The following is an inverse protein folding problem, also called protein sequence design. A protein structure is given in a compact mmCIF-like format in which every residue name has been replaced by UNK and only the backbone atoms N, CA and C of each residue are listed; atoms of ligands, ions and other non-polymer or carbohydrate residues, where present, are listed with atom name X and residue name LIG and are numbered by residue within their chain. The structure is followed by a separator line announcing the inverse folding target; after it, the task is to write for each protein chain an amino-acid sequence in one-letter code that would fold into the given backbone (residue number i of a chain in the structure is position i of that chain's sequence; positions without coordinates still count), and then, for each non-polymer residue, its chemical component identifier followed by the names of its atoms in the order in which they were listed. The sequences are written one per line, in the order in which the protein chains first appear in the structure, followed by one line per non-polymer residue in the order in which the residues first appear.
data_IF_459270862216
#
_entry.id   IF_459270862216
#
_cell.length_a   1.000
_cell.length_b   1.000
_cell.length_c   1.000
_cell.angle_alpha   90.00
_cell.angle_beta   90.00
_cell.angle_gamma   90.00
#
_symmetry.space_group_name_H-M   'P 1'
#
loop_
_entity.id
_entity.type
_entity.pdbx_description
1 polymer ?
#
# COMPACT_ATOMS: atom_id res chain seq x y z
N UNK A 1 1.14 -32.90 -10.90
CA UNK A 1 1.85 -31.44 -10.46
C UNK A 1 3.14 -32.02 -11.21
N UNK A 2 4.10 -31.45 -11.98
CA UNK A 2 5.26 -31.47 -12.43
C UNK A 2 6.30 -30.90 -10.77
N UNK A 3 6.99 -30.95 -9.67
CA UNK A 3 7.71 -30.27 -9.16
C UNK A 3 8.40 -29.55 -9.76
N UNK A 4 8.61 -27.85 -9.52
CA UNK A 4 9.41 -27.07 -9.54
C UNK A 4 10.81 -27.99 -9.33
N UNK A 5 11.85 -28.21 -9.81
CA UNK A 5 13.49 -28.11 -8.89
C UNK A 5 13.35 -26.96 -8.20
N UNK A 6 14.00 -26.77 -7.47
CA UNK A 6 14.34 -25.86 -6.18
C UNK A 6 15.80 -25.91 -6.29
N UNK A 7 16.08 -25.49 -7.83
CA UNK A 7 17.55 -26.14 -8.16
C UNK A 7 18.81 -24.28 -7.72
N UNK A 8 19.55 -24.26 -6.66
CA UNK A 8 20.30 -23.26 -6.93
C UNK A 8 20.49 -22.72 -8.14
N UNK A 9 20.46 -22.50 -8.94
CA UNK A 9 20.26 -21.92 -10.13
C UNK A 9 19.08 -21.18 -10.90
N UNK A 10 18.17 -21.70 -9.76
CA UNK A 10 16.48 -20.04 -9.60
C UNK A 10 17.16 -19.61 -8.46
N UNK A 11 17.59 -19.22 -7.79
CA UNK A 11 18.02 -18.34 -6.80
C UNK A 11 17.28 -16.94 -7.01
N UNK A 12 18.27 -16.48 -8.18
CA UNK A 12 18.22 -14.80 -8.35
C UNK A 12 17.15 -14.99 -9.22
N UNK A 13 16.04 -15.84 -9.75
CA UNK A 13 14.78 -15.83 -10.34
C UNK A 13 13.65 -15.93 -9.15
N UNK A 14 14.21 -16.57 -8.45
CA UNK A 14 12.98 -16.33 -7.13
C UNK A 14 13.19 -14.99 -6.19
N UNK A 15 14.10 -14.39 -5.93
CA UNK A 15 14.79 -13.32 -5.42
C UNK A 15 13.72 -12.50 -6.16
N UNK A 16 13.54 -12.26 -7.55
CA UNK A 16 12.92 -11.32 -8.87
C UNK A 16 11.82 -11.59 -8.63
N UNK A 17 11.17 -13.09 -8.04
CA UNK A 17 9.76 -13.45 -7.93
C UNK A 17 9.28 -12.91 -6.35
N UNK A 18 9.95 -12.19 -5.42
CA UNK A 18 9.46 -12.55 -4.11
C UNK A 18 10.09 -11.29 -3.83
N UNK A 19 11.18 -11.20 -3.66
CA UNK A 19 11.99 -9.95 -2.82
C UNK A 19 11.63 -8.36 -3.66
N UNK A 20 11.31 -8.76 -5.18
CA UNK A 20 11.17 -7.39 -5.74
C UNK A 20 9.84 -6.83 -5.78
N UNK A 21 8.20 -7.46 -5.95
CA UNK A 21 7.32 -6.75 -5.38
C UNK A 21 7.36 -6.19 -3.58
N UNK A 22 7.84 -7.41 -2.84
CA UNK A 22 8.48 -6.63 -1.49
C UNK A 22 8.96 -5.84 -1.19
N UNK A 23 10.08 -5.39 -1.75
CA UNK A 23 10.55 -3.85 -1.93
C UNK A 23 9.99 -3.18 -2.61
N UNK A 24 9.00 -3.14 -3.43
CA UNK A 24 8.45 -2.16 -3.93
C UNK A 24 7.35 -1.65 -3.03
N UNK A 25 6.86 -3.02 -2.14
CA UNK A 25 6.11 -2.28 -0.25
C UNK A 25 6.92 -1.33 -0.10
N UNK A 26 7.71 -2.01 0.21
CA UNK A 26 8.82 -0.79 1.40
C UNK A 26 8.76 0.81 0.84
N UNK A 27 9.51 0.78 -0.37
CA UNK A 27 9.74 1.44 -1.04
C UNK A 27 8.87 2.59 -0.99
N UNK A 28 7.73 2.52 -1.84
CA UNK A 28 6.41 3.27 -1.94
C UNK A 28 5.75 3.81 -0.59
N UNK A 29 6.10 3.31 0.57
CA UNK A 29 5.63 3.91 2.04
C UNK A 29 6.84 4.70 2.78
N UNK A 30 8.04 4.28 2.25
CA UNK A 30 9.39 5.67 3.12
C UNK A 30 9.56 6.60 1.42
N UNK A 31 9.40 6.03 0.29
CA UNK A 31 9.97 7.25 -0.60
C UNK A 31 9.02 7.86 -1.71
N UNK A 32 9.39 9.04 -1.49
CA UNK A 32 8.27 9.91 -3.06
C UNK A 32 8.35 8.82 -3.82
N UNK A 33 7.16 9.01 -4.77
CA UNK A 33 6.89 7.64 -5.68
C UNK A 33 7.79 8.07 -7.12
N UNK A 34 8.23 8.72 -7.64
CA UNK A 34 9.25 8.80 -8.12
C UNK A 34 10.74 8.14 -7.95
N UNK A 35 10.87 8.18 -6.96
CA UNK A 35 12.49 7.82 -6.31
C UNK A 35 12.32 6.50 -5.85
N UNK A 36 10.95 5.87 -5.55
CA UNK A 36 11.04 4.72 -5.20
C UNK A 36 10.85 3.48 -6.86
N UNK A 37 10.69 4.67 -7.73
CA UNK A 37 10.41 4.21 -9.27
C UNK A 37 11.82 4.03 -9.71
N UNK A 38 12.74 4.76 -9.50
CA UNK A 38 14.23 4.58 -10.05
C UNK A 38 14.60 3.70 -9.03
N UNK A 39 14.96 3.75 -8.08
CA UNK A 39 15.73 2.73 -7.00
C UNK A 39 15.02 1.40 -7.43
N UNK A 40 13.61 1.13 -7.57
CA UNK A 40 12.84 -0.24 -7.60
C UNK A 40 13.46 -0.56 -9.61
N UNK A 41 13.75 0.04 -10.47
CA UNK A 41 14.48 -0.11 -11.73
C UNK A 41 15.66 -0.23 -12.07
N UNK A 42 16.43 0.32 -10.86
CA UNK A 42 17.85 -0.06 -10.79
C UNK A 42 17.80 -1.43 -10.29
N UNK A 43 17.40 -1.49 -9.46
CA UNK A 43 17.69 -2.79 -8.74
C UNK A 43 17.01 -4.62 -9.46
N UNK A 44 15.90 -4.19 -10.08
CA UNK A 44 15.11 -5.02 -11.40
C UNK A 44 16.47 -4.63 -12.19
N UNK A 45 16.47 -4.01 -13.23
CA UNK A 45 18.13 -4.31 -13.78
C UNK A 45 18.95 -5.18 -13.47
N UNK A 46 19.58 -4.67 -12.01
CA UNK A 46 20.57 -5.68 -11.95
C UNK A 46 19.96 -6.89 -11.63
N UNK A 47 19.13 -7.14 -11.02
CA UNK A 47 18.82 -8.81 -10.60
C UNK A 47 18.76 -9.62 -12.01
N UNK A 48 18.11 -8.95 -12.88
CA UNK A 48 17.88 -9.62 -14.70
C UNK A 48 19.06 -9.77 -15.04
N UNK A 49 20.62 -8.80 -14.51
CA UNK A 49 21.43 -9.14 -15.09
C UNK A 49 22.29 -10.17 -14.50
N UNK A 50 22.19 -10.16 -13.17
CA UNK A 50 22.59 -11.26 -12.24
C UNK A 50 22.29 -12.45 -12.93
N UNK A 51 20.77 -12.74 -12.88
CA UNK A 51 19.78 -13.84 -13.51
C UNK A 51 20.30 -14.88 -14.56
N UNK A 52 20.78 -13.34 -15.67
CA UNK A 52 21.13 -13.62 -17.08
C UNK A 52 22.57 -13.99 -16.94
N UNK A 53 23.64 -13.55 -16.26
CA UNK A 53 24.73 -14.11 -16.71
C UNK A 53 24.73 -15.53 -15.59
N UNK A 54 24.01 -16.11 -14.56
CA UNK A 54 23.99 -17.01 -13.84
C UNK A 54 23.06 -18.27 -15.33
N UNK A 55 22.56 -17.87 -15.39
CA UNK A 55 21.72 -18.83 -17.06
C UNK A 55 22.96 -18.82 -18.00
N UNK A 56 23.64 -17.43 -18.52
CA UNK A 56 24.47 -18.43 -19.70
C UNK A 56 26.04 -19.07 -18.68
N UNK A 57 26.37 -19.00 -17.54
CA UNK A 57 27.24 -19.58 -17.02
C UNK A 57 26.87 -21.33 -16.63
N UNK A 58 25.64 -21.89 -17.43
CA UNK A 58 25.01 -23.13 -17.17
C UNK A 58 24.66 -23.36 -18.69
N UNK A 59 25.47 -22.85 -19.77
CA UNK A 59 25.16 -23.06 -20.29
C UNK A 59 23.34 -23.27 -21.51
N UNK A 60 22.54 -22.15 -20.18
CA UNK A 60 21.04 -21.72 -20.85
C UNK A 60 20.98 -20.68 -21.27
N UNK A 61 20.53 -20.48 -22.55
CA UNK A 61 20.02 -19.32 -23.57
C UNK A 61 19.22 -18.73 -22.50
N UNK A 62 19.90 -17.16 -21.84
CA UNK A 62 18.73 -16.40 -21.24
C UNK A 62 17.68 -15.69 -22.11
N UNK A 63 16.15 -15.03 -21.27
CA UNK A 63 15.57 -13.78 -22.20
C UNK A 63 16.23 -12.86 -22.32
N UNK A 64 15.53 -12.24 -22.97
CA UNK A 64 16.33 -10.70 -23.47
C UNK A 64 16.19 -9.70 -21.94
N UNK A 65 17.34 -9.01 -22.21
CA UNK A 65 17.10 -7.93 -20.60
C UNK A 65 16.27 -6.84 -20.86
N UNK A 66 15.88 -5.97 -21.86
CA UNK A 66 14.78 -5.88 -22.16
C UNK A 66 13.67 -6.03 -21.32
N UNK A 67 12.73 -6.83 -21.09
CA UNK A 67 12.01 -7.34 -20.14
C UNK A 67 12.32 -7.23 -18.40
N UNK A 68 13.18 -6.40 -18.32
CA UNK A 68 13.44 -5.84 -17.05
C UNK A 68 12.70 -4.98 -16.64
N UNK A 69 11.65 -3.62 -17.78
CA UNK A 69 10.75 -3.03 -17.55
C UNK A 69 9.62 -3.73 -17.00
N UNK A 70 9.21 -5.58 -17.88
CA UNK A 70 8.03 -5.97 -17.30
C UNK A 70 8.78 -7.42 -16.17
N UNK A 71 8.77 -7.36 -15.18
CA UNK A 71 9.50 -8.27 -14.47
C UNK A 71 8.81 -10.13 -14.42
N UNK A 72 7.41 -9.83 -14.68
CA UNK A 72 5.91 -11.22 -15.16
C UNK A 72 6.61 -11.41 -16.46
N UNK A 73 6.72 -10.74 -17.11
CA UNK A 73 7.19 -11.10 -18.42
C UNK A 73 8.69 -11.61 -19.08
N UNK A 74 9.54 -10.97 -18.25
CA UNK A 74 11.02 -11.91 -17.86
C UNK A 74 10.79 -13.20 -17.23
N UNK A 75 9.98 -13.24 -16.30
CA UNK A 75 9.72 -14.40 -15.86
C UNK A 75 9.10 -15.69 -16.36
N UNK A 76 8.06 -15.41 -17.04
CA UNK A 76 7.39 -16.11 -18.09
C UNK A 76 8.31 -16.18 -19.41
N UNK A 77 9.05 -15.29 -19.95
CA UNK A 77 10.14 -16.07 -20.99
C UNK A 77 10.92 -16.90 -20.39
N UNK A 78 11.73 -16.54 -18.65
CA UNK A 78 12.59 -17.39 -18.73
C UNK A 78 11.95 -19.26 -18.63
N UNK A 79 10.82 -19.50 -18.14
CA UNK A 79 10.12 -20.48 -17.50
C UNK A 79 9.50 -21.09 -18.55
N UNK A 80 9.47 -20.31 -19.91
CA UNK A 80 9.02 -21.20 -20.74
C UNK A 80 10.07 -21.73 -22.11
N UNK A 81 11.41 -20.76 -21.87
CA UNK A 81 12.66 -20.92 -22.21
C UNK A 81 13.20 -22.71 -21.91
N UNK A 82 12.39 -22.76 -20.92
CA UNK A 82 13.18 -23.89 -19.64
C UNK A 82 12.53 -24.96 -19.93
N UNK A 83 11.43 -25.03 -20.46
CA UNK A 83 10.17 -25.80 -20.75
C UNK A 83 9.57 -25.98 -19.00
N UNK A 84 10.08 -25.19 -18.15
CA UNK A 84 9.36 -25.08 -16.89
C UNK A 84 7.73 -24.74 -16.61
N UNK A 85 7.09 -25.12 -15.23
CA UNK A 85 5.93 -24.75 -15.19
C UNK A 85 6.01 -23.00 -14.49
N UNK A 86 4.73 -22.61 -14.74
CA UNK A 86 4.96 -20.82 -14.84
C UNK A 86 4.77 -20.60 -13.01
N UNK A 87 5.36 -21.15 -12.72
CA UNK A 87 5.21 -20.56 -10.76
C UNK A 87 5.76 -19.60 -10.85
N UNK A 88 7.70 -18.83 -11.10
CA UNK A 88 7.75 -17.36 -10.81
C UNK A 88 6.44 -16.45 -11.03
N UNK A 89 6.29 -16.96 -12.39
CA UNK A 89 5.08 -16.30 -12.60
C UNK A 89 3.70 -15.68 -11.37
N UNK A 90 3.51 -16.81 -11.13
CA UNK A 90 2.31 -16.92 -10.51
C UNK A 90 2.85 -16.39 -8.85
N UNK A 91 3.98 -16.74 -8.54
CA UNK A 91 4.28 -16.13 -7.29
C UNK A 91 4.55 -14.67 -7.12
N UNK A 92 5.07 -14.11 -8.40
CA UNK A 92 5.05 -12.73 -8.54
C UNK A 92 4.07 -12.01 -8.46
N UNK A 93 3.23 -12.68 -9.09
CA UNK A 93 1.63 -11.77 -9.15
C UNK A 93 1.43 -11.68 -7.98
N UNK A 94 1.07 -13.03 -7.08
CA UNK A 94 0.48 -13.21 -5.66
C UNK A 94 0.96 -12.21 -4.64
N UNK A 95 2.63 -12.39 -4.82
CA UNK A 95 3.47 -11.47 -3.67
C UNK A 95 2.86 -9.78 -4.42
N UNK A 96 2.98 -9.32 -5.71
CA UNK A 96 2.68 -7.84 -6.35
C UNK A 96 1.13 -7.12 -5.46
N UNK A 97 0.46 -8.16 -5.71
CA UNK A 97 -1.08 -8.18 -5.49
C UNK A 97 -1.13 -8.37 -3.76
N UNK A 98 -0.95 -8.89 -3.19
CA UNK A 98 -0.65 -8.50 -1.22
C UNK A 98 -0.37 -7.23 -1.74
N UNK A 99 1.14 -6.85 -1.97
CA UNK A 99 2.10 -5.63 -2.02
C UNK A 99 1.18 -4.03 -1.84
N UNK A 100 0.48 -4.77 -3.26
CA UNK A 100 -0.64 -3.62 -3.57
C UNK A 100 -1.93 -4.03 -2.67
N UNK A 101 -2.59 -4.61 -1.94
CA UNK A 101 -3.86 -4.71 -1.45
C UNK A 101 -2.93 -4.02 0.04
N UNK A 102 -2.47 -4.40 0.64
CA UNK A 102 -0.99 -4.30 1.65
C UNK A 102 -0.94 -2.19 1.78
N UNK A 103 -0.56 -1.89 0.82
CA UNK A 103 -0.55 -0.65 0.16
C UNK A 103 -1.61 0.58 0.49
N UNK A 104 -3.04 -0.52 -0.04
CA UNK A 104 -3.71 0.46 -0.31
C UNK A 104 -4.74 0.39 1.19
N UNK A 105 -4.51 -0.74 1.96
CA UNK A 105 -5.56 -0.84 3.38
C UNK A 105 -4.53 0.12 4.03
N UNK A 106 -3.43 0.63 4.41
CA UNK A 106 -2.32 1.47 4.87
C UNK A 106 -2.48 2.71 4.85
N UNK A 107 -2.49 2.74 3.61
CA UNK A 107 -3.20 4.42 2.93
C UNK A 107 -4.55 5.04 3.15
N UNK A 108 -5.69 3.69 3.32
CA UNK A 108 -7.12 4.07 3.74
C UNK A 108 -6.80 4.49 5.25
N UNK A 109 -6.52 3.75 6.10
CA UNK A 109 -5.88 3.38 7.79
C UNK A 109 -5.72 5.10 7.85
N UNK A 110 -4.41 5.12 7.24
CA UNK A 110 -3.72 6.58 7.23
C UNK A 110 -4.26 7.96 7.33
N UNK A 111 -5.30 8.12 6.17
CA UNK A 111 -6.20 8.65 5.29
C UNK A 111 -7.20 9.33 6.51
N UNK A 112 -7.14 8.18 6.71
CA UNK A 112 -9.01 8.15 7.89
C UNK A 112 -8.56 8.48 9.54
N UNK A 113 -7.12 8.14 10.08
CA UNK A 113 -6.64 8.60 11.10
C UNK A 113 -6.11 9.62 11.15
N UNK A 114 -4.93 10.25 9.91
CA UNK A 114 -5.57 12.10 9.84
C UNK A 114 -6.56 12.96 9.66
N UNK A 115 -7.89 12.19 9.32
CA UNK A 115 -9.08 13.16 9.49
C UNK A 115 -9.72 13.02 10.83
N UNK A 116 -9.74 11.82 11.06
CA UNK A 116 -9.62 11.96 12.99
C UNK A 116 -9.21 12.77 13.59
N UNK A 117 -8.27 12.87 13.69
CA UNK A 117 -7.09 13.60 14.26
C UNK A 117 -7.79 15.11 14.06
N UNK A 118 -7.40 15.92 12.35
CA UNK A 118 -8.08 17.16 12.11
C UNK A 118 -9.51 17.10 12.97
N UNK A 119 -10.34 16.75 12.87
CA UNK A 119 -11.87 16.89 12.93
C UNK A 119 -11.65 17.10 14.48
N UNK A 120 -11.07 15.97 15.47
CA UNK A 120 -10.55 16.23 16.59
C UNK A 120 -10.38 17.73 17.23
N UNK A 121 -9.41 18.35 16.69
CA UNK A 121 -9.27 19.77 16.76
C UNK A 121 -10.05 20.61 16.41
N UNK A 122 -11.08 20.52 15.46
CA UNK A 122 -12.76 21.26 15.17
C UNK A 122 -12.97 21.42 16.15
N UNK A 123 -13.56 20.17 16.38
CA UNK A 123 -14.92 19.83 17.64
C UNK A 123 -14.33 20.40 18.41
N UNK A 124 -13.15 20.72 19.11
CA UNK A 124 -12.56 21.10 20.36
C UNK A 124 -12.67 22.59 20.41
N UNK A 125 -12.15 23.17 18.64
CA UNK A 125 -12.59 24.40 18.43
C UNK A 125 -14.12 25.19 18.85
N UNK A 126 -14.80 24.40 18.47
CA UNK A 126 -16.08 24.34 18.54
C UNK A 126 -16.92 24.56 20.11
N UNK A 127 -16.40 23.27 20.56
CA UNK A 127 -16.91 23.67 21.95
C UNK A 127 -16.37 24.87 23.09
N UNK A 128 -15.64 25.21 22.76
CA UNK A 128 -14.40 26.41 22.74
C UNK A 128 -15.08 27.93 22.94
N UNK A 129 -15.27 27.79 21.65
CA UNK A 129 -16.46 28.96 21.44
C UNK A 129 -18.04 29.00 21.73
N UNK A 130 -18.31 27.76 22.14
CA UNK A 130 -19.49 27.68 22.98
C UNK A 130 -19.34 27.98 24.49
N UNK A 131 -18.52 28.39 24.88
CA UNK A 131 -18.21 28.18 26.29
C UNK A 131 -17.70 26.94 27.24
N UNK A 132 -17.66 25.53 26.45
CA UNK A 132 -17.94 24.68 27.07
C UNK A 132 -16.34 24.62 27.60
N UNK A 133 -16.06 24.12 28.39
CA UNK A 133 -14.52 23.35 28.61
C UNK A 133 -14.16 22.36 28.11
N UNK A 134 -15.14 21.31 27.67
CA UNK A 134 -14.71 19.98 26.98
C UNK A 134 -13.97 19.86 25.62
N UNK A 135 -12.98 18.93 25.90
CA UNK A 135 -12.24 18.93 24.76
C UNK A 135 -12.31 17.24 24.28
N UNK A 136 -11.90 17.39 22.74
CA UNK A 136 -12.08 16.12 22.41
C UNK A 136 -10.59 15.81 22.37
N UNK A 137 -10.67 14.34 22.80
CA UNK A 137 -9.87 13.35 23.02
C UNK A 137 -9.44 12.23 21.98
N UNK A 138 -10.43 11.90 20.82
CA UNK A 138 -10.26 11.17 19.95
C UNK A 138 -11.70 11.10 19.71
N UNK A 139 -11.40 10.78 17.95
CA UNK A 139 -12.64 10.36 17.35
C UNK A 139 -12.51 9.29 16.72
N UNK A 140 -13.83 8.13 17.01
CA UNK A 140 -14.14 6.75 17.13
C UNK A 140 -15.16 6.35 16.22
N UNK A 141 -15.33 5.55 15.81
CA UNK A 141 -16.18 4.98 15.01
C UNK A 141 -16.50 5.44 13.38
N UNK A 142 -15.88 5.83 13.04
CA UNK A 142 -15.65 6.48 11.67
C UNK A 142 -16.19 5.69 10.41
N UNK A 143 -17.65 6.20 9.90
CA UNK A 143 -17.95 5.44 8.69
C UNK A 143 -18.49 6.42 7.89
N UNK A 144 -17.90 5.50 6.42
CA UNK A 144 -18.01 6.29 5.20
C UNK A 144 -19.46 6.54 4.75
N UNK A 145 -20.19 7.47 4.79
CA UNK A 145 -21.42 7.50 3.69
C UNK A 145 -21.55 7.94 2.37
N UNK A 146 -20.76 8.59 2.11
CA UNK A 146 -20.64 9.26 0.73
C UNK A 146 -18.78 9.14 0.64
N UNK A 147 -18.66 8.62 -0.04
CA UNK A 147 -17.31 8.06 -0.88
C UNK A 147 -16.43 9.35 -1.06
N UNK A 148 -15.66 9.79 0.18
CA UNK A 148 -14.20 10.37 0.48
C UNK A 148 -15.00 11.84 0.51
N UNK A 149 -16.50 12.18 0.83
CA UNK A 149 -16.73 13.71 1.40
C UNK A 149 -17.47 13.42 2.66
N UNK A 150 -18.38 12.51 3.04
CA UNK A 150 -19.37 12.57 4.16
C UNK A 150 -18.97 11.42 4.72
N UNK A 151 -18.71 11.50 6.15
CA UNK A 151 -18.26 10.31 7.22
C UNK A 151 -18.95 10.98 8.48
N UNK A 152 -19.48 9.58 9.17
CA UNK A 152 -20.03 9.76 10.14
C UNK A 152 -19.36 9.11 11.14
N UNK A 153 -18.98 10.06 12.69
CA UNK A 153 -18.70 9.56 13.68
C UNK A 153 -18.70 9.68 15.23
N UNK A 154 -18.06 9.26 16.20
CA UNK A 154 -18.35 9.82 17.44
C UNK A 154 -17.38 10.42 17.76
N UNK A 155 -16.99 11.53 18.68
CA UNK A 155 -15.86 12.23 19.43
C UNK A 155 -16.02 11.90 20.91
N UNK A 156 -15.35 11.36 21.10
CA UNK A 156 -15.24 11.00 22.65
C UNK A 156 -14.36 12.31 23.60
N UNK A 157 -15.17 12.57 23.90
CA UNK A 157 -14.66 14.33 24.95
C UNK A 157 -13.99 13.52 26.24
N UNK A 158 -13.60 14.15 26.59
CA UNK A 158 -12.52 14.43 28.05
C UNK A 158 -13.55 14.45 29.34
N UNK A 159 -14.99 14.22 29.14
CA UNK A 159 -15.77 14.03 29.90
C UNK A 159 -16.47 12.51 30.06
N UNK A 160 -15.41 11.79 28.97
CA UNK A 160 -15.83 10.79 28.59
C UNK A 160 -17.29 10.18 27.90
N UNK A 161 -18.08 11.60 27.59
CA UNK A 161 -19.33 11.38 26.98
C UNK A 161 -18.63 11.67 25.72
N UNK A 162 -19.78 10.21 24.49
CA UNK A 162 -19.35 10.34 22.89
C UNK A 162 -20.52 11.58 22.58
N UNK A 163 -20.13 12.52 21.80
CA UNK A 163 -21.00 13.29 20.78
C UNK A 163 -20.33 12.67 19.54
N UNK A 164 -22.07 12.20 18.61
CA UNK A 164 -22.24 12.15 17.41
C UNK A 164 -21.59 13.05 16.30
N UNK A 165 -20.79 13.19 15.24
CA UNK A 165 -20.29 14.30 14.96
C UNK A 165 -20.38 13.65 13.14
N UNK A 166 -20.42 15.04 12.57
CA UNK A 166 -20.64 14.33 10.73
C UNK A 166 -19.64 15.28 10.60
N UNK A 167 -18.74 14.74 9.49
CA UNK A 167 -17.99 15.52 9.27
C UNK A 167 -17.73 15.28 7.76
N UNK A 168 -17.81 16.43 7.22
CA UNK A 168 -17.79 16.91 5.45
C UNK A 168 -16.29 17.78 4.93
N UNK A 169 -15.65 16.48 3.90
CA UNK A 169 -14.48 16.90 3.47
C UNK A 169 -15.09 18.07 2.20
N UNK A 170 -14.91 18.98 2.10
CA UNK A 170 -14.73 20.08 0.60
C UNK A 170 -13.21 20.54 0.10
N UNK A 171 -12.77 19.88 -0.69
CA UNK A 171 -11.04 20.30 -1.01
C UNK A 171 -10.25 19.87 0.23
N UNK A 172 -9.90 21.40 0.21
CA UNK A 172 -8.75 21.07 1.93
C UNK A 172 -9.50 21.72 2.87
N UNK A 173 -10.38 21.75 3.07
CA UNK A 173 -11.64 22.33 4.21
C UNK A 173 -12.19 21.19 4.96
N UNK A 174 -12.18 21.08 6.44
CA UNK A 174 -12.80 19.87 7.06
C UNK A 174 -13.85 20.76 7.52
N UNK A 175 -15.05 20.47 7.52
CA UNK A 175 -16.35 21.18 7.95
C UNK A 175 -17.06 20.17 8.79
N UNK A 176 -16.91 20.00 10.19
CA UNK A 176 -17.53 19.26 11.17
C UNK A 176 -18.67 19.86 11.63
N UNK A 177 -19.83 18.97 11.61
CA UNK A 177 -21.43 19.64 12.38
C UNK A 177 -21.46 18.64 13.50
N UNK A 178 -22.15 19.42 14.72
CA UNK A 178 -22.54 18.58 16.12
C UNK A 178 -23.88 18.65 15.83
N UNK A 179 -24.46 17.28 16.16
CA UNK A 179 -26.10 17.87 15.80
C UNK A 179 -26.45 18.77 17.41
N UNK A 180 -27.68 19.29 17.00
CA UNK A 180 -27.34 20.68 18.06
C UNK A 180 -28.15 19.76 18.98
N UNK A 181 -27.90 20.21 20.54
CA UNK A 181 -28.31 19.44 21.42
C UNK A 181 -30.33 19.38 21.84
N UNK A 182 -30.75 17.90 21.40
CA UNK A 182 -32.47 17.98 21.21
C UNK A 182 -32.79 19.12 22.38
N UNK A 183 -33.51 20.19 21.96
CA UNK A 183 -35.04 20.51 22.79
C UNK A 183 -35.95 19.37 22.95
#
# INVERSE_FOLDING_TARGET
MRSYPLLRADLFAWCLAVVLPILWFVLVLNFPQALALVIYLVIALAWVLLDRTNLVKQGISPPSFIWFWFPVAYLRQRDQMQDKPWRLMQVWLVCTALSFAGIYLLNRQSGTENLAQSACAVVTKILHKEGSDERCIRVTDMQEEVSGRFWQAQALLNTGVKEPVTIEVRGRDIYVVLPEAGE
#
